data_IF_727650734544
#
_entry.id   IF_727650734544
#
_cell.length_a   1.000
_cell.length_b   1.000
_cell.length_c   1.000
_cell.angle_alpha   90.00
_cell.angle_beta   90.00
_cell.angle_gamma   90.00
#
_symmetry.space_group_name_H-M   'P 1'
#
loop_
_entity.id
_entity.type
_entity.pdbx_description
1 polymer ?
#
# COMPACT_ATOMS: atom_id res chain seq x y z
N UNK A 1 55.89 -29.32 -29.18
CA UNK A 1 54.77 -28.20 -28.42
C UNK A 1 55.03 -27.07 -27.95
N UNK A 2 54.94 -25.63 -28.46
CA UNK A 2 55.91 -24.47 -27.84
C UNK A 2 55.31 -23.53 -26.99
N UNK A 3 55.01 -23.58 -25.60
CA UNK A 3 54.19 -22.51 -25.17
C UNK A 3 54.25 -21.22 -24.98
N UNK A 4 53.22 -20.71 -25.95
CA UNK A 4 53.04 -19.34 -26.22
C UNK A 4 52.35 -18.09 -24.98
N UNK A 5 53.47 -17.89 -24.08
CA UNK A 5 53.40 -16.93 -23.05
C UNK A 5 52.82 -15.55 -23.76
N UNK A 6 51.46 -15.38 -22.73
CA UNK A 6 50.99 -13.98 -23.60
C UNK A 6 51.11 -13.27 -21.99
N UNK A 7 52.23 -12.27 -22.16
CA UNK A 7 52.43 -10.88 -21.09
C UNK A 7 51.12 -9.70 -21.29
N UNK A 8 50.96 -9.49 -20.23
CA UNK A 8 49.69 -8.73 -19.84
C UNK A 8 50.15 -7.44 -19.16
N UNK A 9 50.17 -6.52 -20.03
CA UNK A 9 50.63 -5.20 -19.76
C UNK A 9 50.38 -4.62 -17.86
N UNK A 10 51.05 -4.13 -17.61
CA UNK A 10 50.87 -3.58 -16.11
C UNK A 10 49.87 -2.35 -16.54
N UNK A 11 48.95 -1.70 -16.28
CA UNK A 11 48.23 -0.82 -16.06
C UNK A 11 48.27 -0.35 -14.71
N UNK A 12 48.54 1.11 -14.93
CA UNK A 12 49.23 2.28 -14.11
C UNK A 12 48.12 2.52 -13.15
N UNK A 13 47.31 2.23 -12.12
CA UNK A 13 45.87 2.13 -11.57
C UNK A 13 46.72 3.49 -10.35
N UNK A 14 46.30 4.72 -10.77
CA UNK A 14 46.40 5.77 -9.95
C UNK A 14 45.46 7.23 -10.83
N UNK A 15 44.10 6.69 -10.28
CA UNK A 15 43.05 7.73 -10.46
C UNK A 15 42.67 7.85 -9.46
N UNK A 16 42.61 8.96 -8.85
CA UNK A 16 42.03 9.46 -7.18
C UNK A 16 40.74 9.24 -7.27
N UNK A 17 40.12 8.35 -6.71
CA UNK A 17 38.66 8.10 -6.29
C UNK A 17 37.48 9.66 -6.24
N UNK A 18 37.38 10.29 -6.99
CA UNK A 18 36.49 11.81 -6.78
C UNK A 18 34.99 11.42 -6.09
N UNK A 19 35.56 11.40 -4.14
CA UNK A 19 33.86 11.16 -3.23
C UNK A 19 33.33 12.42 -3.71
N UNK A 20 32.07 12.48 -4.15
CA UNK A 20 31.36 13.68 -4.01
C UNK A 20 30.37 13.87 -2.55
N UNK A 21 30.36 14.36 -1.63
CA UNK A 21 30.10 14.94 -0.81
C UNK A 21 28.28 15.37 -0.77
N UNK A 22 27.83 14.39 0.12
CA UNK A 22 26.23 14.83 -0.35
C UNK A 22 25.64 15.64 0.29
N UNK A 23 25.51 16.97 -0.74
CA UNK A 23 24.76 18.06 -0.12
C UNK A 23 23.05 17.91 0.09
N UNK A 24 22.40 18.34 0.98
CA UNK A 24 21.77 18.85 1.84
C UNK A 24 20.33 18.46 1.34
N UNK A 25 19.61 17.65 2.43
CA UNK A 25 17.95 17.87 2.98
C UNK A 25 17.16 18.65 2.04
N UNK A 26 16.23 18.35 0.84
CA UNK A 26 15.42 19.05 0.97
C UNK A 26 14.05 18.03 1.64
N UNK A 27 13.03 18.75 2.03
CA UNK A 27 11.46 18.29 2.70
C UNK A 27 10.78 17.90 1.36
N UNK A 28 10.30 16.69 1.12
CA UNK A 28 9.15 16.38 0.00
C UNK A 28 8.48 17.56 0.22
N UNK A 29 7.99 18.03 -0.95
CA UNK A 29 6.87 18.62 -1.82
C UNK A 29 6.10 17.34 -2.02
N UNK A 30 5.36 17.22 -1.56
CA UNK A 30 3.79 16.42 -1.99
C UNK A 30 3.87 15.80 -3.16
N UNK A 31 4.47 14.46 -3.47
CA UNK A 31 4.70 14.31 -4.97
C UNK A 31 2.92 13.96 -5.44
N UNK A 32 2.31 15.24 -6.34
CA UNK A 32 1.56 14.23 -7.31
C UNK A 32 1.76 13.59 -8.46
N UNK A 33 1.84 12.47 -7.93
CA UNK A 33 2.18 11.33 -8.53
C UNK A 33 1.10 11.64 -10.16
N UNK A 34 1.46 12.25 -11.14
CA UNK A 34 0.82 12.03 -12.07
C UNK A 34 1.26 10.81 -13.32
N UNK A 35 1.44 9.54 -12.68
CA UNK A 35 2.33 8.36 -13.45
C UNK A 35 1.35 7.29 -14.55
N UNK A 36 1.75 6.42 -15.54
CA UNK A 36 1.16 6.64 -17.02
C UNK A 36 -0.03 5.26 -16.72
N UNK A 37 -0.46 5.30 -17.62
CA UNK A 37 -1.97 4.75 -17.79
C UNK A 37 -1.98 3.31 -17.76
N UNK A 38 -1.47 2.85 -16.31
CA UNK A 38 -1.70 0.95 -16.68
C UNK A 38 -2.42 0.92 -15.20
N UNK A 39 -3.04 1.65 -14.64
CA UNK A 39 -3.49 1.60 -13.22
C UNK A 39 -4.59 2.36 -12.48
N UNK A 40 -5.45 2.27 -13.90
CA UNK A 40 -6.67 3.32 -13.35
C UNK A 40 -7.50 2.32 -12.31
N UNK A 41 -7.47 1.38 -12.09
CA UNK A 41 -7.86 0.35 -11.07
C UNK A 41 -7.69 0.98 -9.86
N UNK A 42 -6.43 0.98 -9.96
CA UNK A 42 -5.95 1.65 -7.96
C UNK A 42 -6.50 2.86 -7.95
N UNK A 43 -6.43 3.68 -9.17
CA UNK A 43 -7.25 4.95 -8.72
C UNK A 43 -8.62 5.32 -8.21
N UNK A 44 -9.72 4.22 -8.74
CA UNK A 44 -10.58 3.66 -7.73
C UNK A 44 -10.90 3.53 -6.36
N UNK A 45 -9.86 2.50 -6.67
CA UNK A 45 -9.61 1.82 -5.57
C UNK A 45 -9.27 2.64 -4.00
N UNK A 46 -8.08 3.04 -4.32
CA UNK A 46 -7.69 4.20 -3.14
C UNK A 46 -8.72 5.17 -3.23
N UNK A 47 -9.37 5.59 -4.45
CA UNK A 47 -10.51 6.83 -4.05
C UNK A 47 -11.47 6.49 -3.06
N UNK A 48 -12.01 5.14 -3.19
CA UNK A 48 -12.79 4.44 -2.29
C UNK A 48 -12.58 4.39 -0.72
N UNK A 49 -11.39 4.14 -0.30
CA UNK A 49 -10.99 4.04 0.75
C UNK A 49 -10.36 5.38 1.55
N UNK A 50 -9.90 6.04 0.85
CA UNK A 50 -9.95 7.49 0.93
C UNK A 50 -11.27 8.16 1.21
N UNK A 51 -12.32 8.28 0.81
CA UNK A 51 -13.28 8.82 1.07
C UNK A 51 -14.11 8.03 2.38
N UNK A 52 -14.06 6.92 2.32
CA UNK A 52 -14.37 5.82 3.38
C UNK A 52 -13.75 6.63 4.84
N UNK A 53 -12.59 6.61 5.06
CA UNK A 53 -11.74 7.26 5.48
C UNK A 53 -12.00 8.71 6.09
N UNK A 54 -12.35 9.47 5.22
CA UNK A 54 -12.38 10.99 5.56
C UNK A 54 -13.93 10.99 6.04
N UNK A 55 -15.12 10.08 5.86
CA UNK A 55 -16.29 10.44 6.23
C UNK A 55 -16.29 9.24 7.23
N UNK A 56 -15.06 8.53 7.97
CA UNK A 56 -15.30 8.22 9.23
C UNK A 56 -16.71 6.87 8.69
N UNK A 57 -16.77 6.85 7.45
CA UNK A 57 -18.08 5.80 7.40
C UNK A 57 -17.91 4.57 8.17
N UNK A 58 -19.22 3.82 8.76
CA UNK A 58 -19.32 2.32 9.13
C UNK A 58 -19.81 1.42 7.36
N UNK A 59 -18.92 0.82 7.68
CA UNK A 59 -18.63 -0.29 6.51
C UNK A 59 -18.82 -1.67 7.46
N UNK A 60 -19.44 -2.21 6.53
CA UNK A 60 -19.09 -4.06 6.54
C UNK A 60 -18.42 -4.53 5.89
N UNK A 61 -17.33 -5.44 6.39
CA UNK A 61 -16.41 -6.08 5.28
C UNK A 61 -16.84 -7.19 5.48
N UNK A 62 -17.23 -8.03 3.69
CA UNK A 62 -17.84 -9.11 4.02
C UNK A 62 -16.67 -10.18 3.61
N UNK A 63 -16.39 -11.28 4.29
CA UNK A 63 -14.69 -12.32 3.56
C UNK A 63 -15.25 -13.23 2.88
N UNK A 64 -14.46 -14.16 2.07
CA UNK A 64 -15.40 -15.18 1.15
C UNK A 64 -15.69 -16.31 2.33
N UNK A 65 -15.71 -16.70 3.23
CA UNK A 65 -16.47 -17.54 3.60
C UNK A 65 -18.02 -16.82 4.05
N UNK A 66 -18.22 -15.80 4.17
CA UNK A 66 -19.39 -14.52 3.92
C UNK A 66 -19.98 -14.02 5.47
N UNK A 67 -19.38 -14.64 6.39
CA UNK A 67 -18.66 -13.86 7.70
C UNK A 67 -18.57 -12.20 7.85
N UNK A 68 -19.46 -11.73 8.14
CA UNK A 68 -19.26 -10.15 7.96
C UNK A 68 -18.58 -9.76 9.45
N UNK A 69 -18.02 -8.78 9.17
CA UNK A 69 -17.17 -7.57 10.30
C UNK A 69 -17.33 -5.79 9.99
N UNK A 70 -18.09 -5.40 10.90
CA UNK A 70 -18.80 -4.08 10.52
C UNK A 70 -17.73 -3.36 11.62
N UNK A 71 -17.45 -2.17 10.96
CA UNK A 71 -16.02 -1.38 11.48
C UNK A 71 -15.63 0.03 10.83
N UNK A 72 -15.41 0.56 11.23
CA UNK A 72 -14.62 1.53 10.56
C UNK A 72 -12.90 2.14 9.94
N UNK A 73 -12.39 1.95 8.84
CA UNK A 73 -11.28 1.93 8.05
C UNK A 73 -10.36 2.88 8.94
N UNK A 74 -9.39 2.95 9.32
CA UNK A 74 -8.44 3.89 9.92
C UNK A 74 -7.51 3.52 9.35
N UNK A 75 -7.07 2.75 8.27
CA UNK A 75 -5.67 2.84 7.28
C UNK A 75 -6.50 2.02 6.02
N UNK A 76 -5.43 1.84 5.15
CA UNK A 76 -5.43 1.23 3.62
C UNK A 76 -3.93 1.22 3.02
N UNK A 77 -3.88 0.06 2.62
CA UNK A 77 -2.31 -0.24 2.43
C UNK A 77 -2.36 -0.63 0.40
N UNK A 78 -1.36 -1.12 -0.30
CA UNK A 78 -1.84 -2.21 -1.32
C UNK A 78 -2.30 -3.56 -1.04
N UNK A 79 -1.98 -3.82 0.15
CA UNK A 79 -2.42 -5.54 0.56
C UNK A 79 -3.68 -5.74 1.54
N UNK A 80 -3.86 -4.98 2.20
CA UNK A 80 -4.37 -5.01 3.78
C UNK A 80 -5.10 -3.44 4.16
N UNK A 81 -6.21 -3.90 4.90
CA UNK A 81 -6.80 -2.90 5.44
C UNK A 81 -7.16 -2.92 7.03
N UNK A 82 -6.61 -1.75 7.54
CA UNK A 82 -6.71 -1.84 9.05
C UNK A 82 -8.09 -1.20 9.31
N UNK A 83 -9.59 -1.76 9.99
CA UNK A 83 -10.37 -1.68 10.29
C UNK A 83 -10.34 -1.76 11.94
N UNK A 84 -10.87 -0.44 12.41
CA UNK A 84 -11.25 -0.52 13.96
C UNK A 84 -12.85 -1.18 14.15
N UNK A 85 -12.87 -2.28 14.83
CA UNK A 85 -13.84 -2.71 15.43
C UNK A 85 -14.15 -3.05 16.34
N UNK A 86 -15.08 -2.74 17.51
CA UNK A 86 -15.63 -3.20 18.95
C UNK A 86 -14.34 -2.20 19.57
N UNK A 87 -13.52 -1.57 18.86
CA UNK A 87 -12.76 -0.65 20.15
C UNK A 87 -11.78 -1.50 19.92
N UNK A 88 -11.23 -2.53 18.80
CA UNK A 88 -10.06 -3.30 18.45
C UNK A 88 -9.51 -2.87 16.90
N UNK A 89 -7.93 -2.86 16.68
CA UNK A 89 -7.61 -2.04 15.68
C UNK A 89 -7.54 -4.12 14.54
N UNK A 90 -7.75 -4.65 13.63
CA UNK A 90 -7.99 -5.31 13.20
C UNK A 90 -7.10 -5.29 11.61
N UNK A 91 -6.24 -6.38 11.39
CA UNK A 91 -5.37 -5.96 10.20
C UNK A 91 -6.20 -6.72 9.38
N UNK A 92 -6.58 -6.48 8.07
CA UNK A 92 -7.51 -7.73 7.65
C UNK A 92 -6.87 -7.49 6.11
N UNK A 93 -6.57 -8.75 5.60
CA UNK A 93 -6.05 -9.08 4.36
C UNK A 93 -6.74 -8.92 3.02
N UNK A 94 -6.56 -7.93 1.92
CA UNK A 94 -7.64 -8.31 0.77
C UNK A 94 -8.20 -9.49 0.11
N UNK A 95 -6.98 -10.40 0.16
CA UNK A 95 -7.22 -11.28 -0.12
C UNK A 95 -8.47 -12.31 0.14
N UNK A 96 -8.52 -12.16 1.91
CA UNK A 96 -9.71 -12.37 2.45
C UNK A 96 -10.85 -12.13 2.11
N UNK A 97 -11.16 -10.59 1.79
CA UNK A 97 -11.92 -10.03 1.45
C UNK A 97 -12.67 -10.24 0.02
N UNK A 98 -14.22 -10.19 0.43
CA UNK A 98 -14.91 -10.55 -0.87
C UNK A 98 -15.79 -9.37 -1.46
N UNK A 99 -16.41 -8.88 -0.70
CA UNK A 99 -16.43 -7.08 -0.74
C UNK A 99 -16.72 -6.12 0.36
N UNK A 100 -16.58 -5.03 0.47
CA UNK A 100 -16.76 -3.83 1.55
C UNK A 100 -17.98 -3.06 0.64
N UNK A 101 -18.91 -3.09 1.68
CA UNK A 101 -20.04 -1.73 1.16
C UNK A 101 -20.26 -0.80 2.60
N UNK A 102 -21.11 0.03 2.56
CA UNK A 102 -21.46 0.86 3.60
C UNK A 102 -22.60 0.21 4.06
N UNK A 103 -22.67 0.25 5.97
CA UNK A 103 -23.05 -0.45 6.99
C UNK A 103 -24.53 0.95 6.90
N UNK A 104 -25.50 0.93 6.59
CA UNK A 104 -26.61 1.56 6.64
C UNK A 104 -27.24 1.18 8.10
N UNK A 105 -27.35 0.12 8.79
CA UNK A 105 -27.85 0.01 9.44
C UNK A 105 -28.33 -1.67 9.63
N UNK A 106 -28.80 -2.88 10.37
CA UNK A 106 -29.77 -3.71 10.27
C UNK A 106 -31.37 -3.22 10.16
N UNK A 107 -31.79 -2.92 8.96
CA UNK A 107 -33.23 -2.50 8.84
C UNK A 107 -34.31 -3.23 9.90
N UNK A 108 -33.84 -4.34 10.70
CA UNK A 108 -34.16 -5.02 11.94
C UNK A 108 -34.35 -5.06 13.37
N UNK A 109 -33.66 -3.99 13.75
CA UNK A 109 -33.44 -3.85 15.21
C UNK A 109 -34.81 -3.49 15.78
N UNK A 110 -35.69 -3.10 15.22
CA UNK A 110 -37.06 -2.68 15.78
C UNK A 110 -37.71 -3.34 16.18
N UNK A 111 -37.79 -5.37 16.17
CA UNK A 111 -39.01 -6.17 16.56
C UNK A 111 -38.33 -7.15 17.45
N UNK A 112 -37.39 -6.88 18.55
CA UNK A 112 -37.27 -7.05 20.01
C UNK A 112 -36.84 -6.11 20.96
N UNK A 113 -37.65 -5.78 21.88
CA UNK A 113 -37.61 -4.93 22.93
C UNK A 113 -38.81 -4.92 23.53
#
# INVERSE_FOLDING_TARGET
MSEKWIEVPRTNRTDKARVQKPTSRQAPPQQASTGPAGNRTSYVQDAFYQHLMTERSLVEVVFLDGEPLIGVIDGFDTYAILLLSQGEEILIFKSAIRYIHLYLGDGNTEKNV
#
